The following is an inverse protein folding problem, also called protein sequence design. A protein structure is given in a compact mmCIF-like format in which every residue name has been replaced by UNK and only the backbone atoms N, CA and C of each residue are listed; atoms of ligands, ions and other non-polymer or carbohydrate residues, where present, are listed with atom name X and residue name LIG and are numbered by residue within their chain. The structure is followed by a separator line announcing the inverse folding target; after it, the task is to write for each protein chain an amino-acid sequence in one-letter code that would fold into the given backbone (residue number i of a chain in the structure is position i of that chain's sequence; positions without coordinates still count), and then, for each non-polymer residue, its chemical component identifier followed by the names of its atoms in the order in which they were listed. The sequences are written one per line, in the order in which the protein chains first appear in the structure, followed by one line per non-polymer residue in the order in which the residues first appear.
data_IF_317872472656
#
_entry.id   IF_317872472656
#
_cell.length_a   1.000
_cell.length_b   1.000
_cell.length_c   1.000
_cell.angle_alpha   90.00
_cell.angle_beta   90.00
_cell.angle_gamma   90.00
#
_symmetry.space_group_name_H-M   'P 1'
#
loop_
_entity.id
_entity.type
_entity.pdbx_description
1 polymer ?
#
# COMPACT_ATOMS: atom_id res chain seq x y z
N UNK A 1 16.14 24.37 25.16
CA UNK A 1 16.00 24.12 24.01
C UNK A 1 14.96 22.93 23.35
N UNK A 2 13.54 24.02 22.84
CA UNK A 2 12.50 23.35 22.83
C UNK A 2 12.13 22.02 22.58
N UNK A 3 11.63 21.03 22.83
CA UNK A 3 11.02 19.66 21.88
C UNK A 3 10.17 20.37 21.23
N UNK A 4 10.25 20.24 20.07
CA UNK A 4 8.89 20.35 19.02
C UNK A 4 7.72 19.07 19.19
N UNK A 5 7.00 19.43 19.81
CA UNK A 5 6.01 17.94 20.18
C UNK A 5 5.37 18.30 18.95
N UNK A 6 5.29 17.87 17.44
CA UNK A 6 4.63 17.68 16.77
C UNK A 6 3.39 16.74 17.04
N UNK A 7 2.29 17.96 16.56
CA UNK A 7 0.95 17.28 16.96
C UNK A 7 0.65 15.64 16.24
N UNK A 8 0.86 14.70 16.91
CA UNK A 8 0.18 13.64 16.46
C UNK A 8 -0.76 13.57 15.65
N UNK A 9 -1.42 13.85 14.52
CA UNK A 9 -2.87 13.74 14.04
C UNK A 9 -3.41 12.66 14.62
N UNK A 10 -4.15 12.37 15.29
CA UNK A 10 -5.58 11.49 15.68
C UNK A 10 -5.96 10.49 14.80
N UNK A 11 -4.43 9.42 14.47
CA UNK A 11 -5.22 8.31 13.22
C UNK A 11 -5.50 7.45 14.51
N UNK A 12 -7.06 6.71 13.69
CA UNK A 12 -7.76 5.95 14.03
C UNK A 12 -6.97 4.69 14.56
N UNK A 13 -6.56 4.22 16.10
CA UNK A 13 -5.94 3.23 16.36
C UNK A 13 -6.41 2.17 15.78
N UNK A 14 -5.31 1.42 15.01
CA UNK A 14 -5.55 -0.14 14.33
C UNK A 14 -6.13 -1.14 15.01
N UNK A 15 -7.07 -1.89 14.84
CA UNK A 15 -7.07 -2.83 15.46
C UNK A 15 -7.77 -4.15 14.49
N UNK A 16 -6.71 -5.37 14.40
CA UNK A 16 -7.15 -5.97 13.56
C UNK A 16 -8.35 -7.27 14.65
N UNK A 17 -9.32 -7.45 13.91
CA UNK A 17 -10.35 -8.10 14.63
C UNK A 17 -9.88 -8.39 15.85
N UNK A 18 -9.92 -7.46 17.30
CA UNK A 18 -9.85 -6.98 18.10
C UNK A 18 -8.40 -7.04 19.05
N UNK A 19 -7.43 -7.27 18.18
CA UNK A 19 -6.26 -7.02 18.51
C UNK A 19 -5.33 -5.90 18.56
N UNK A 20 -4.63 -5.67 18.99
CA UNK A 20 -3.93 -4.45 18.51
C UNK A 20 -2.40 -4.88 17.85
N UNK A 21 -1.93 -3.59 17.00
CA UNK A 21 -0.54 -4.11 15.97
C UNK A 21 0.59 -4.31 17.20
N UNK A 22 0.66 -3.82 18.39
CA UNK A 22 1.97 -3.92 19.02
C UNK A 22 1.60 -5.33 19.79
N UNK A 23 0.44 -6.39 19.99
CA UNK A 23 0.22 -7.59 20.52
C UNK A 23 0.78 -9.00 19.60
N UNK A 24 0.09 -8.00 18.05
CA UNK A 24 0.14 -9.09 16.75
C UNK A 24 1.49 -9.32 16.71
N UNK A 25 2.85 -8.20 16.98
CA UNK A 25 4.00 -8.26 16.58
C UNK A 25 4.79 -9.53 17.31
N UNK A 26 4.06 -9.42 18.85
CA UNK A 26 4.31 -10.68 20.04
C UNK A 26 3.69 -12.17 19.91
N UNK A 27 3.07 -12.29 18.66
CA UNK A 27 1.94 -13.24 19.12
C UNK A 27 2.91 -14.48 18.43
N UNK A 28 2.68 -15.63 18.62
CA UNK A 28 3.83 -16.68 17.91
C UNK A 28 2.36 -16.79 16.24
N UNK A 29 3.10 -17.50 15.59
CA UNK A 29 2.57 -17.68 13.89
C UNK A 29 1.10 -18.78 14.29
N UNK A 30 1.39 -19.77 15.60
CA UNK A 30 0.43 -20.39 15.40
C UNK A 30 -1.14 -19.62 15.95
N UNK A 31 -1.05 -18.68 17.16
CA UNK A 31 -2.06 -17.65 17.14
C UNK A 31 -2.49 -16.97 16.22
N UNK A 32 -1.69 -16.58 15.46
CA UNK A 32 -1.73 -15.49 14.50
C UNK A 32 -2.87 -16.36 13.28
N UNK A 33 -2.24 -17.40 12.68
CA UNK A 33 -3.19 -18.47 12.01
C UNK A 33 -4.51 -18.48 12.40
N UNK A 34 -4.48 -19.01 13.58
CA UNK A 34 -6.45 -19.01 14.58
C UNK A 34 -7.18 -17.86 14.22
N UNK A 35 -6.10 -16.27 14.17
CA UNK A 35 -7.30 -15.43 14.06
C UNK A 35 -7.09 -14.93 12.35
N UNK A 36 -6.64 -15.45 11.67
CA UNK A 36 -6.52 -14.89 10.38
C UNK A 36 -7.40 -15.24 9.62
N UNK A 37 -8.29 -14.71 8.40
CA UNK A 37 -8.87 -15.11 6.81
C UNK A 37 -8.47 -16.48 6.52
N UNK A 38 -9.93 -17.29 6.29
CA UNK A 38 -9.36 -18.38 5.82
C UNK A 38 -8.39 -18.55 4.39
N UNK A 39 -8.11 -17.65 3.58
CA UNK A 39 -7.25 -17.64 2.83
C UNK A 39 -5.94 -16.99 3.01
N UNK A 40 -5.93 -16.49 3.81
CA UNK A 40 -4.52 -16.49 4.89
C UNK A 40 -3.78 -17.40 5.49
N UNK A 41 -4.76 -18.09 6.32
CA UNK A 41 -4.50 -19.01 6.55
C UNK A 41 -4.18 -20.16 5.68
N UNK A 42 -4.45 -20.27 4.80
CA UNK A 42 -4.68 -21.70 4.00
C UNK A 42 -3.37 -20.74 2.72
N UNK A 43 -3.07 -19.92 2.80
CA UNK A 43 -1.86 -19.69 2.53
C UNK A 43 -0.64 -20.06 3.68
N UNK A 44 -0.89 -19.59 4.52
CA UNK A 44 0.34 -19.54 5.74
C UNK A 44 0.48 -21.57 5.70
N UNK A 45 -0.63 -22.18 6.09
CA UNK A 45 -0.27 -23.83 5.65
C UNK A 45 0.04 -24.14 4.90
N UNK A 46 -0.09 -23.61 3.61
CA UNK A 46 0.46 -23.79 2.10
C UNK A 46 2.00 -23.38 2.12
N UNK A 47 2.39 -22.55 2.66
CA UNK A 47 4.40 -22.24 2.64
C UNK A 47 4.91 -22.58 3.72
N UNK A 48 4.55 -23.24 4.42
CA UNK A 48 5.13 -23.79 5.62
C UNK A 48 6.86 -23.32 5.62
N UNK A 49 7.50 -22.42 6.45
CA UNK A 49 8.72 -22.13 6.28
C UNK A 49 9.20 -21.03 5.37
N UNK A 50 7.87 -20.55 4.71
CA UNK A 50 8.78 -19.53 3.46
C UNK A 50 9.30 -19.76 2.66
N UNK A 51 9.50 -21.45 2.25
CA UNK A 51 10.70 -21.85 1.28
C UNK A 51 10.82 -21.37 -0.18
N UNK A 52 12.14 -20.76 -0.57
CA UNK A 52 12.15 -20.09 -2.19
C UNK A 52 12.42 -18.54 -1.79
N UNK A 53 11.80 -18.34 -2.92
CA UNK A 53 11.77 -16.46 -3.18
C UNK A 53 11.39 -15.58 -2.45
N UNK A 54 10.35 -15.90 -1.31
CA UNK A 54 10.02 -15.24 -0.37
C UNK A 54 10.57 -14.79 1.07
N UNK A 55 11.56 -15.92 1.64
CA UNK A 55 12.24 -15.80 2.73
C UNK A 55 13.70 -14.34 2.49
N UNK A 56 14.06 -14.32 1.45
CA UNK A 56 15.12 -13.36 0.89
C UNK A 56 14.47 -12.17 0.77
N UNK A 57 13.12 -11.50 0.48
CA UNK A 57 12.67 -10.58 0.42
C UNK A 57 12.51 -10.38 1.58
N UNK A 58 11.76 -11.63 2.86
CA UNK A 58 11.70 -10.82 4.25
C UNK A 58 12.56 -10.56 5.22
N UNK A 59 13.69 -11.20 4.56
CA UNK A 59 14.91 -10.91 5.38
C UNK A 59 15.56 -9.69 5.08
N UNK A 60 15.54 -8.99 3.82
CA UNK A 60 15.87 -7.71 3.26
C UNK A 60 15.38 -6.73 3.58
N UNK A 61 13.70 -6.66 3.90
CA UNK A 61 13.05 -6.15 4.87
C UNK A 61 13.19 -5.97 6.20
N UNK A 62 13.43 -7.25 6.69
CA UNK A 62 13.90 -6.77 8.11
C UNK A 62 15.08 -5.85 8.25
N UNK A 63 16.02 -6.04 7.40
CA UNK A 63 17.57 -5.31 7.54
C UNK A 63 16.77 -3.61 7.16
N UNK A 64 16.41 -3.94 6.28
CA UNK A 64 15.78 -2.50 5.58
C UNK A 64 15.13 -1.91 6.86
N UNK A 65 14.01 -2.06 7.58
CA UNK A 65 13.70 -1.61 8.95
C UNK A 65 14.18 -1.44 9.94
N UNK A 66 15.47 -2.29 9.92
CA UNK A 66 16.25 -2.00 11.35
C UNK A 66 17.36 -0.79 10.93
N UNK A 67 17.34 -0.73 9.74
CA UNK A 67 19.08 0.50 9.11
C UNK A 67 18.18 1.85 9.30
N UNK A 68 16.77 1.46 9.51
CA UNK A 68 16.15 3.10 9.07
C UNK A 68 15.87 3.70 10.08
N UNK A 69 16.48 5.37 9.57
CA UNK A 69 16.15 5.93 11.04
C UNK A 69 14.55 6.62 11.44
N UNK A 70 14.24 6.33 12.38
CA UNK A 70 12.67 6.86 13.25
C UNK A 70 12.16 7.54 12.29
N UNK A 71 12.98 8.91 11.51
CA UNK A 71 12.52 9.81 10.74
C UNK A 71 12.34 9.39 9.21
N UNK A 72 13.34 8.66 8.80
CA UNK A 72 13.02 8.47 7.41
C UNK A 72 12.28 6.70 6.92
N UNK A 73 12.02 6.88 5.39
CA UNK A 73 11.75 6.18 5.06
C UNK A 73 12.86 5.15 4.79
N UNK A 74 12.30 3.53 5.37
CA UNK A 74 13.18 2.32 4.85
C UNK A 74 13.47 2.04 3.53
N UNK A 75 14.39 1.04 3.25
CA UNK A 75 14.95 1.29 1.69
C UNK A 75 13.51 0.43 0.79
N UNK A 76 13.83 0.30 -0.42
CA UNK A 76 12.59 -0.13 -1.12
C UNK A 76 13.13 -1.36 -1.14
N UNK A 77 12.49 -2.31 -1.20
CA UNK A 77 12.63 -3.76 -1.65
C UNK A 77 11.97 -3.88 -2.49
N UNK A 78 12.94 -4.13 -3.66
CA UNK A 78 12.20 -4.26 -4.99
C UNK A 78 11.72 -6.29 -5.21
N UNK A 79 10.43 -6.17 -5.98
CA UNK A 79 10.12 -7.69 -5.90
C UNK A 79 9.06 -8.28 -7.11
N UNK A 80 9.28 -8.84 -7.47
CA UNK A 80 8.36 -9.53 -8.34
C UNK A 80 7.18 -10.40 -8.03
N UNK A 81 7.21 -10.98 -6.88
CA UNK A 81 6.45 -11.50 -6.21
C UNK A 81 5.20 -10.92 -5.50
N UNK A 82 3.66 -11.13 -6.36
CA UNK A 82 2.26 -10.57 -6.69
C UNK A 82 1.89 -11.46 -5.24
N UNK A 83 2.26 -12.76 -5.36
CA UNK A 83 1.26 -13.73 -4.16
C UNK A 83 1.65 -13.65 -2.83
N UNK A 84 2.60 -12.75 -1.98
CA UNK A 84 3.01 -12.76 -0.70
C UNK A 84 2.14 -11.89 -0.34
N UNK A 85 1.66 -12.54 1.10
CA UNK A 85 0.63 -11.82 1.90
C UNK A 85 1.53 -10.63 2.67
N UNK A 86 0.69 -9.62 3.16
CA UNK A 86 1.29 -8.73 3.91
C UNK A 86 1.48 -9.46 5.03
N UNK A 87 2.37 -9.16 6.18
CA UNK A 87 2.93 -9.88 7.47
C UNK A 87 3.15 -8.70 8.63
N UNK A 88 2.19 -8.95 9.55
CA UNK A 88 2.62 -7.36 10.61
C UNK A 88 3.84 -7.18 10.68
N UNK A 89 5.10 -8.06 10.74
CA UNK A 89 6.16 -7.89 10.50
C UNK A 89 6.54 -6.60 9.69
N UNK A 90 6.23 -6.90 8.38
CA UNK A 90 6.33 -6.08 7.14
C UNK A 90 5.60 -4.54 7.39
N UNK A 91 4.94 -4.55 8.36
CA UNK A 91 4.00 -2.95 8.32
C UNK A 91 5.35 -1.99 8.87
N UNK A 92 4.77 -1.18 7.94
CA UNK A 92 5.92 -0.31 8.33
C UNK A 92 7.04 0.21 7.21
N UNK A 93 7.33 -1.16 6.07
CA UNK A 93 8.40 -1.40 5.17
C UNK A 93 7.41 -0.83 3.56
N UNK A 94 8.85 -0.59 3.21
CA UNK A 94 8.18 0.27 1.68
C UNK A 94 8.95 -1.10 0.48
N UNK A 95 7.77 -1.22 -0.17
CA UNK A 95 7.64 -2.60 -1.14
C UNK A 95 7.71 -2.10 -2.33
N UNK A 96 8.59 -2.04 -3.41
CA UNK A 96 8.67 -2.10 -4.89
C UNK A 96 7.80 -3.32 -6.02
N UNK A 97 6.34 -3.35 -5.94
CA UNK A 97 5.63 -4.23 -6.94
C UNK A 97 5.95 -3.46 -7.89
N UNK A 98 6.07 -5.49 -8.87
CA UNK A 98 6.33 -5.46 -10.34
C UNK A 98 5.26 -5.41 -10.57
N UNK A 99 4.68 -4.73 -12.19
CA UNK A 99 3.55 -4.65 -12.63
C UNK A 99 3.47 -4.89 -13.98
N UNK A 100 4.33 -5.51 -14.45
CA UNK A 100 4.75 -6.19 -16.06
C UNK A 100 5.53 -4.38 -16.58
N UNK A 101 5.73 -3.54 -16.23
CA UNK A 101 6.38 -2.50 -16.81
C UNK A 101 7.12 -1.35 -15.98
N UNK A 102 6.80 -1.23 -14.77
CA UNK A 102 7.08 -0.51 -13.73
C UNK A 102 7.51 -1.22 -12.11
N UNK A 103 8.10 -1.11 -11.41
CA UNK A 103 7.85 -1.35 -9.93
C UNK A 103 7.26 -0.12 -9.32
N UNK A 104 5.85 -0.72 -8.67
CA UNK A 104 5.30 0.40 -8.31
C UNK A 104 5.45 0.61 -6.86
N UNK A 105 6.01 1.49 -5.83
CA UNK A 105 6.33 1.43 -4.38
C UNK A 105 4.76 1.99 -3.56
N UNK A 106 5.08 0.59 -3.04
CA UNK A 106 3.62 0.49 -1.85
C UNK A 106 4.48 0.71 -0.06
N UNK A 107 3.61 1.35 0.42
CA UNK A 107 4.33 1.43 1.90
C UNK A 107 3.04 0.96 2.49
N UNK A 108 3.89 0.06 3.17
CA UNK A 108 2.68 -0.85 3.93
C UNK A 108 2.13 -0.26 5.19
N UNK A 109 0.90 -0.38 5.11
CA UNK A 109 -0.28 0.50 6.24
C UNK A 109 -0.66 -0.68 6.86
N UNK A 110 -1.06 -0.45 8.20
CA UNK A 110 -1.57 -2.05 9.42
C UNK A 110 -2.64 -2.10 8.43
N UNK A 111 -3.39 -1.60 8.01
CA UNK A 111 -4.83 -1.58 7.05
C UNK A 111 -4.67 -2.86 5.82
N UNK A 112 -3.35 -2.87 5.72
CA UNK A 112 -3.58 -3.83 4.56
C UNK A 112 -3.03 -5.12 4.42
N UNK A 113 -3.15 -5.55 6.11
CA UNK A 113 -2.92 -6.73 6.69
C UNK A 113 -4.14 -7.48 5.96
N UNK A 114 -3.39 -8.55 5.92
CA UNK A 114 -4.13 -9.76 5.24
C UNK A 114 -4.39 -9.59 3.77
N UNK A 115 -4.00 -8.72 2.99
CA UNK A 115 -4.17 -9.33 1.49
C UNK A 115 -2.96 -9.15 0.81
N UNK A 116 -2.91 -9.40 -0.46
CA UNK A 116 -1.98 -9.71 -1.23
C UNK A 116 -1.21 -8.60 -1.66
N UNK A 117 0.05 -8.66 -1.62
CA UNK A 117 0.87 -7.44 -2.87
C UNK A 117 0.31 -7.04 -3.91
N UNK A 118 -0.13 -8.28 -4.53
CA UNK A 118 -0.46 -7.50 -6.18
C UNK A 118 -1.72 -7.41 -5.94
N UNK A 119 -2.59 -7.16 -5.43
CA UNK A 119 -3.95 -6.10 -4.91
C UNK A 119 -3.71 -4.87 -5.17
N UNK A 120 -2.38 -4.38 -4.44
CA UNK A 120 -1.81 -3.03 -4.78
C UNK A 120 -1.29 -2.37 -5.79
N UNK A 121 -1.04 -3.36 -6.71
CA UNK A 121 -0.37 -2.79 -8.15
C UNK A 121 -1.33 -3.67 -9.46
N UNK A 122 -2.05 -2.34 -9.91
CA UNK A 122 -2.81 -2.49 -11.01
C UNK A 122 -1.94 -2.64 -12.50
N UNK A 123 -1.96 -3.99 -12.76
CA UNK A 123 -1.65 -4.55 -14.13
C UNK A 123 -1.27 -3.73 -15.24
N UNK A 124 -3.04 -3.19 -15.59
CA UNK A 124 -3.37 -2.85 -16.48
C UNK A 124 -3.92 -0.66 -16.31
N UNK A 125 -3.72 -0.13 -17.22
CA UNK A 125 -4.16 1.38 -16.74
C UNK A 125 -5.51 1.38 -16.99
N UNK A 126 -6.49 1.57 -16.24
CA UNK A 126 -8.00 2.13 -16.86
C UNK A 126 -8.11 2.68 -17.81
N UNK A 127 -8.88 2.87 -18.39
CA UNK A 127 -8.97 3.47 -19.62
C UNK A 127 -10.66 3.88 -19.67
N UNK A 128 -10.44 5.49 -19.00
CA UNK A 128 -11.62 5.66 -19.62
C UNK A 128 -12.28 6.13 -20.90
N UNK A 129 -13.27 5.94 -21.50
CA UNK A 129 -13.65 5.93 -22.56
C UNK A 129 -14.10 7.47 -22.35
N UNK A 130 -13.66 8.82 -23.19
CA UNK A 130 -14.02 9.86 -23.24
C UNK A 130 -14.67 10.28 -24.42
N UNK A 131 -15.80 11.32 -24.32
CA UNK A 131 -16.37 11.86 -25.57
C UNK A 131 -15.49 11.17 -26.99
N UNK A 132 -16.25 10.64 -28.16
CA UNK A 132 -15.24 10.76 -28.91
C UNK A 132 -15.14 12.17 -29.39
N UNK A 133 -13.89 13.30 -29.97
CA UNK A 133 -14.28 14.12 -30.22
C UNK A 133 -14.87 13.84 -31.59
N UNK A 134 -15.54 15.11 -32.14
CA UNK A 134 -16.56 15.46 -33.25
C UNK A 134 -15.39 15.18 -34.10
N UNK A 135 -15.55 14.06 -35.34
CA UNK A 135 -14.38 13.82 -36.46
C UNK A 135 -13.54 12.46 -35.95
N UNK A 136 -13.55 11.85 -34.86
CA UNK A 136 -12.82 10.49 -34.54
C UNK A 136 -13.60 9.43 -35.19
N UNK A 137 -13.21 8.62 -36.21
CA UNK A 137 -13.47 7.36 -36.81
C UNK A 137 -12.86 6.37 -36.75
N UNK A 138 -12.73 5.93 -35.52
CA UNK A 138 -11.92 4.27 -35.12
C UNK A 138 -10.46 4.32 -34.66
N UNK A 139 -10.59 3.81 -33.60
CA UNK A 139 -9.34 3.02 -33.23
C UNK A 139 -7.92 4.18 -32.80
N UNK A 140 -7.82 5.31 -31.34
CA UNK A 140 -6.81 4.87 -30.85
C UNK A 140 -6.96 5.91 -29.79
N UNK A 141 -7.34 4.83 -28.57
CA UNK A 141 -7.28 5.40 -26.99
C UNK A 141 -6.18 6.20 -26.66
N UNK A 142 -5.69 7.34 -27.01
CA UNK A 142 -4.83 7.77 -25.80
C UNK A 142 -4.82 8.80 -24.78
N UNK A 143 -4.88 7.71 -23.50
CA UNK A 143 -5.06 8.32 -22.36
C UNK A 143 -4.07 8.89 -22.06
N UNK A 144 -4.29 10.00 -21.96
CA UNK A 144 -2.78 11.32 -20.87
C UNK A 144 -2.80 10.73 -19.68
N UNK A 145 -1.53 10.50 -19.19
CA UNK A 145 -1.26 10.27 -17.87
C UNK A 145 -1.25 11.32 -17.11
N UNK A 146 -2.00 10.87 -16.18
CA UNK A 146 -1.96 11.88 -14.44
C UNK A 146 -2.11 10.99 -13.25
N UNK A 147 -1.12 10.39 -13.06
CA UNK A 147 -0.76 10.06 -11.26
C UNK A 147 -1.32 10.82 -10.18
N UNK A 148 -2.43 10.69 -10.15
CA UNK A 148 -3.44 11.54 -8.59
C UNK A 148 -2.62 10.83 -7.71
N UNK A 149 -1.68 11.61 -6.85
CA UNK A 149 -1.40 10.99 -5.06
C UNK A 149 -1.01 12.36 -4.79
N UNK A 150 -2.07 12.90 -3.61
CA UNK A 150 -2.33 13.94 -2.91
C UNK A 150 -1.67 15.43 -3.23
N UNK A 151 -2.76 16.44 -2.82
CA UNK A 151 -2.60 17.72 -2.35
C UNK A 151 -3.77 17.91 -1.34
N UNK A 152 -4.48 17.56 -0.51
CA UNK A 152 -5.26 18.05 0.40
C UNK A 152 -5.63 19.95 -0.08
N UNK A 153 -6.46 20.61 -0.36
CA UNK A 153 -6.57 22.17 -0.44
C UNK A 153 -8.24 22.51 -0.67
N UNK A 154 -9.05 23.07 -0.34
CA UNK A 154 -10.10 23.39 -0.41
C UNK A 154 -10.83 23.85 -1.46
N UNK A 155 -12.23 23.28 -1.06
CA UNK A 155 -13.49 23.76 -2.26
C UNK A 155 -13.05 25.46 -2.36
N UNK A 156 -13.01 26.03 -3.51
CA UNK A 156 -13.25 27.50 -3.27
C UNK A 156 -14.66 27.77 -3.37
N UNK A 157 -15.68 27.79 -2.59
CA UNK A 157 -16.74 28.68 -2.53
C UNK A 157 -16.82 30.22 -2.90
N UNK A 158 -16.99 30.05 -3.89
CA UNK A 158 -17.02 31.99 -4.79
C UNK A 158 -17.61 31.79 -5.86
N UNK A 159 -19.27 32.51 -5.87
CA UNK A 159 -20.25 32.95 -6.28
C UNK A 159 -20.42 33.47 -8.04
N UNK A 160 -21.45 33.11 -8.69
CA UNK A 160 -21.70 33.38 -9.64
C UNK A 160 -21.59 34.91 -10.42
N UNK A 161 -20.91 35.51 -11.47
CA UNK A 161 -20.20 36.29 -12.10
C UNK A 161 -22.03 36.74 -13.03
N UNK A 162 -23.63 37.84 -12.36
CA UNK A 162 -24.53 38.15 -12.29
C UNK A 162 -24.16 39.51 -11.74
N UNK A 163 -23.42 39.92 -11.00
CA UNK A 163 -23.87 41.56 -10.34
C UNK A 163 -22.81 42.50 -11.08
N UNK A 164 -22.76 43.23 -11.54
CA UNK A 164 -22.17 43.81 -12.33
C UNK A 164 -22.72 44.27 -13.64
N UNK A 165 -24.39 45.13 -13.84
CA UNK A 165 -24.81 45.48 -15.04
C UNK A 165 -26.11 46.42 -14.23
#
# INVERSE_FOLDING_TARGET
MAKGAEEEADFPQFTYRGVDLQQLLGMSLEQLMRLCSDLWWRWLLLNPGLRGKQNPLLKHLREAKQEAPPTEKPQVGKTHLRDLIILPETVGSTVGVYNGKTFHQVEIKPEMMSHYLGEFSITYKPVEHGRPGIGATHSFCNTKYTYLVQKRGGWPSAQPLWLNG
#
